data_IF_624864454188
#
_entry.id   IF_624864454188
#
_cell.length_a   1.000
_cell.length_b   1.000
_cell.length_c   1.000
_cell.angle_alpha   90.00
_cell.angle_beta   90.00
_cell.angle_gamma   90.00
#
_symmetry.space_group_name_H-M   'P 1'
#
loop_
_entity.id
_entity.type
_entity.pdbx_description
1 polymer ?
#
# COMPACT_ATOMS: atom_id res chain seq x y z
N UNK A 1 -6.84 14.19 6.83
CA UNK A 1 -7.64 12.75 7.04
C UNK A 1 -7.76 11.98 5.51
N UNK A 2 -8.67 12.63 5.02
CA UNK A 2 -8.87 12.32 3.52
C UNK A 2 -8.10 10.89 2.58
N UNK A 3 -6.84 11.62 3.06
CA UNK A 3 -5.99 9.96 2.28
C UNK A 3 -5.99 8.87 3.05
N UNK A 4 -6.11 8.81 4.05
CA UNK A 4 -6.36 7.33 5.15
C UNK A 4 -7.70 6.47 5.11
N UNK A 5 -8.77 7.49 4.35
CA UNK A 5 -10.33 7.12 4.10
C UNK A 5 -10.26 6.18 3.11
N UNK A 6 -9.26 6.81 2.10
CA UNK A 6 -8.83 5.98 0.65
C UNK A 6 -8.03 5.03 0.47
N UNK A 7 -7.61 4.12 1.56
CA UNK A 7 -6.70 3.16 1.52
C UNK A 7 -7.63 2.01 1.04
N UNK A 8 -6.94 1.32 -0.14
CA UNK A 8 -7.97 0.52 -0.24
C UNK A 8 -7.21 -0.84 -0.24
N UNK A 9 -7.94 -2.24 0.22
CA UNK A 9 -7.39 -3.77 -0.14
C UNK A 9 -7.83 -4.42 -1.49
N UNK A 10 -7.38 -5.12 -2.14
CA UNK A 10 -7.73 -6.08 -3.50
C UNK A 10 -7.13 -6.91 -3.95
N UNK A 11 -7.57 -7.45 -4.68
CA UNK A 11 -6.64 -8.94 -5.80
C UNK A 11 -5.53 -8.30 -6.37
N UNK A 12 -4.60 -8.73 -6.73
CA UNK A 12 -3.86 -7.64 -7.63
C UNK A 12 -4.49 -8.72 -9.09
N UNK A 13 -5.24 -7.91 -10.06
CA UNK A 13 -5.36 -8.14 -11.40
C UNK A 13 -4.10 -9.20 -12.39
N UNK A 14 -4.62 -10.27 -12.67
CA UNK A 14 -3.18 -11.14 -13.20
C UNK A 14 -2.59 -9.76 -14.61
N UNK A 15 -1.22 -9.75 -14.17
CA UNK A 15 -0.51 -9.23 -14.85
C UNK A 15 0.53 -9.55 -14.76
N UNK A 16 1.43 -9.47 -16.17
CA UNK A 16 2.84 -10.34 -16.30
C UNK A 16 3.22 -11.38 -16.16
N UNK A 17 2.33 -12.53 -16.03
CA UNK A 17 1.95 -13.76 -15.43
C UNK A 17 1.80 -14.55 -13.94
N UNK A 18 2.24 -13.09 -13.03
CA UNK A 18 2.24 -13.16 -11.61
C UNK A 18 0.38 -13.23 -11.25
N UNK A 19 0.47 -14.05 -10.25
CA UNK A 19 -1.03 -14.20 -9.53
C UNK A 19 -1.47 -14.38 -8.27
N UNK A 20 -2.02 -13.58 -7.82
CA UNK A 20 -3.27 -13.99 -6.45
C UNK A 20 -2.39 -12.93 -5.47
N UNK A 21 -1.62 -12.60 -4.64
CA UNK A 21 -1.37 -11.39 -4.34
C UNK A 21 -2.13 -10.10 -3.29
N UNK A 22 -2.14 -10.52 -2.75
CA UNK A 22 -3.37 -9.18 -1.77
C UNK A 22 -2.58 -7.69 -1.95
N UNK A 23 -2.98 -6.69 -2.73
CA UNK A 23 -2.52 -5.75 -2.58
C UNK A 23 -3.38 -4.13 -1.91
N UNK A 24 -2.24 -3.56 -1.25
CA UNK A 24 -3.11 -2.71 -0.36
C UNK A 24 -2.64 -1.39 -1.50
N UNK A 25 -3.43 -0.73 -1.81
CA UNK A 25 -3.47 0.85 -2.53
C UNK A 25 -3.56 1.75 -1.63
N UNK A 26 -2.24 2.70 -1.89
CA UNK A 26 -2.21 4.10 -0.88
C UNK A 26 -2.37 5.30 -1.97
N UNK A 27 -3.51 6.51 -1.05
CA UNK A 27 -3.81 7.46 -1.67
C UNK A 27 -2.30 8.46 -1.74
N UNK A 28 -1.53 7.66 -1.21
CA UNK A 28 -0.09 8.95 -1.43
C UNK A 28 0.92 8.04 -1.60
N UNK A 29 2.20 8.84 -2.06
CA UNK A 29 3.58 7.93 -1.25
C UNK A 29 3.61 7.74 -0.03
N UNK A 30 4.42 6.44 -0.72
CA UNK A 30 4.88 5.96 1.15
C UNK A 30 5.87 6.60 1.50
N UNK A 31 6.33 7.81 1.30
CA UNK A 31 7.08 8.41 2.36
C UNK A 31 6.12 9.29 3.00
N UNK A 32 5.02 9.58 2.54
CA UNK A 32 4.46 10.50 3.05
C UNK A 32 3.44 9.76 4.71
N UNK A 33 3.06 8.67 4.21
CA UNK A 33 3.22 7.37 5.53
C UNK A 33 4.16 7.50 6.42
N UNK A 34 5.40 7.07 5.94
CA UNK A 34 6.58 7.08 7.09
C UNK A 34 7.05 8.40 8.04
N UNK A 35 6.97 9.20 7.38
CA UNK A 35 6.92 11.14 7.51
C UNK A 35 5.90 11.25 8.80
N UNK A 36 4.35 10.62 8.83
CA UNK A 36 3.61 10.37 9.69
C UNK A 36 3.48 9.46 10.77
N UNK A 37 4.95 8.43 10.75
CA UNK A 37 4.80 7.42 11.71
C UNK A 37 4.35 6.41 11.78
N UNK A 38 3.14 5.85 10.33
CA UNK A 38 2.52 4.66 10.12
C UNK A 38 3.34 3.89 9.38
N UNK A 39 4.39 4.17 8.82
CA UNK A 39 5.03 2.75 8.01
C UNK A 39 6.11 3.21 8.69
N UNK A 40 6.94 2.00 8.95
CA UNK A 40 8.42 1.86 9.21
C UNK A 40 9.12 0.49 8.38
N UNK A 41 10.16 0.43 7.99
CA UNK A 41 11.20 -0.05 7.35
C UNK A 41 11.56 -1.53 8.39
N UNK A 42 11.08 -2.95 8.17
CA UNK A 42 11.32 -3.56 9.75
C UNK A 42 13.09 -4.26 8.80
N UNK A 43 14.12 -4.64 9.08
CA UNK A 43 15.13 -5.19 8.91
C UNK A 43 14.50 -6.57 9.59
N UNK A 44 14.86 -7.61 8.90
CA UNK A 44 15.42 -9.06 8.87
C UNK A 44 16.28 -9.69 9.43
#
# INVERSE_FOLDING_TARGET
MSDLDSIQQGEIAKVFGAVGGTQIQLGNSLKYYKDLGLLKEVIK
#
